data_IF_029391324093
#
_entry.id   IF_029391324093
#
_cell.length_a   1.000
_cell.length_b   1.000
_cell.length_c   1.000
_cell.angle_alpha   90.00
_cell.angle_beta   90.00
_cell.angle_gamma   90.00
#
_symmetry.space_group_name_H-M   'P 1'
#
loop_
_entity.id
_entity.type
_entity.pdbx_description
1 polymer ?
#
# COMPACT_ATOMS: atom_id res chain seq x y z
N UNK A 1 -85.91 -6.61 5.72
CA UNK A 1 -84.84 -6.21 4.20
C UNK A 1 -83.79 -5.27 4.71
N UNK A 2 -82.33 -5.59 5.10
CA UNK A 2 -81.04 -4.96 4.73
C UNK A 2 -80.13 -5.37 5.08
N UNK A 3 -79.28 -6.03 4.24
CA UNK A 3 -78.22 -7.36 4.06
C UNK A 3 -76.87 -6.28 4.60
N UNK A 4 -76.10 -5.87 5.13
CA UNK A 4 -74.91 -5.65 5.43
C UNK A 4 -73.65 -6.30 5.44
N UNK A 5 -73.13 -6.56 3.91
CA UNK A 5 -71.66 -7.03 3.84
C UNK A 5 -70.52 -6.59 3.84
N UNK A 6 -70.03 -7.20 5.01
CA UNK A 6 -68.55 -6.68 5.51
C UNK A 6 -67.32 -7.54 4.60
N UNK A 7 -66.64 -6.45 3.49
CA UNK A 7 -65.32 -6.78 3.03
C UNK A 7 -64.38 -6.75 3.74
N UNK A 8 -63.42 -7.40 4.04
CA UNK A 8 -62.23 -7.68 4.83
C UNK A 8 -61.47 -8.11 3.76
N UNK A 9 -60.48 -6.84 3.26
CA UNK A 9 -59.29 -6.98 2.15
C UNK A 9 -58.15 -7.13 3.42
N UNK A 10 -57.74 -8.45 2.61
CA UNK A 10 -56.20 -8.78 3.58
C UNK A 10 -55.40 -8.45 2.40
N UNK A 11 -53.93 -7.40 3.19
CA UNK A 11 -53.34 -6.31 2.37
C UNK A 11 -52.13 -7.79 2.80
N UNK A 12 -51.69 -8.62 1.88
CA UNK A 12 -50.29 -9.46 2.37
C UNK A 12 -48.77 -8.82 1.38
N UNK A 13 -48.53 -7.95 2.79
CA UNK A 13 -47.04 -7.54 1.97
C UNK A 13 -45.69 -8.36 1.98
N UNK A 14 -45.84 -8.68 0.73
CA UNK A 14 -44.63 -9.74 0.16
C UNK A 14 -43.02 -8.41 0.53
N UNK A 15 -42.51 -8.57 1.63
CA UNK A 15 -41.09 -7.95 2.00
C UNK A 15 -40.29 -8.51 1.34
N UNK A 16 -39.57 -7.98 0.35
CA UNK A 16 -38.66 -8.76 -0.55
C UNK A 16 -37.24 -8.10 0.59
N UNK A 17 -36.35 -9.42 1.15
CA UNK A 17 -35.22 -9.16 1.63
C UNK A 17 -34.12 -9.49 0.83
N UNK A 18 -33.81 -7.64 0.66
CA UNK A 18 -32.80 -7.74 0.25
C UNK A 18 -31.36 -8.26 0.40
N UNK A 19 -30.56 -9.08 0.45
CA UNK A 19 -29.34 -9.57 1.59
C UNK A 19 -29.10 -8.47 0.69
N UNK A 20 -28.26 -7.49 2.27
CA UNK A 20 -27.38 -6.75 2.41
C UNK A 20 -26.20 -7.65 2.25
N UNK A 21 -25.30 -7.76 1.86
CA UNK A 21 -24.38 -8.68 1.31
C UNK A 21 -23.27 -7.16 2.10
N UNK A 22 -22.98 -7.22 3.59
CA UNK A 22 -21.84 -6.63 3.72
C UNK A 22 -20.61 -6.87 3.15
N UNK A 23 -19.78 -6.37 2.29
CA UNK A 23 -18.21 -6.54 2.31
C UNK A 23 -17.72 -6.38 3.60
N UNK A 24 -17.21 -6.83 3.74
CA UNK A 24 -15.87 -7.21 4.87
C UNK A 24 -15.05 -6.70 4.46
N UNK A 25 -14.52 -5.30 4.93
CA UNK A 25 -13.24 -4.68 4.52
C UNK A 25 -12.18 -5.49 5.46
N UNK A 26 -11.23 -6.40 4.35
CA UNK A 26 -10.17 -7.35 4.33
C UNK A 26 -9.12 -6.74 5.84
N UNK A 27 -9.48 -6.58 6.72
CA UNK A 27 -8.82 -6.00 7.98
C UNK A 27 -7.38 -6.80 8.00
N UNK A 28 -6.54 -6.55 7.52
CA UNK A 28 -4.90 -6.84 7.51
C UNK A 28 -4.49 -6.24 8.93
N UNK A 29 -3.91 -7.53 9.20
CA UNK A 29 -2.89 -7.35 10.52
C UNK A 29 -2.13 -6.58 10.50
N UNK A 30 -1.81 -5.99 9.54
CA UNK A 30 -0.45 -5.29 9.43
C UNK A 30 -0.72 -3.85 9.35
N UNK A 31 -0.46 -2.78 9.84
CA UNK A 31 -0.71 -1.47 9.50
C UNK A 31 0.42 -1.01 8.61
N UNK A 32 1.08 0.04 7.73
CA UNK A 32 1.83 0.59 7.07
C UNK A 32 1.60 2.04 7.31
N UNK A 33 2.38 2.44 8.11
CA UNK A 33 2.57 4.13 7.73
C UNK A 33 3.93 4.60 7.43
N UNK A 34 3.65 5.99 7.05
CA UNK A 34 4.75 6.74 6.21
C UNK A 34 5.00 8.09 6.90
N UNK A 35 6.31 7.86 6.91
CA UNK A 35 6.88 9.52 7.32
C UNK A 35 7.87 9.77 5.91
N UNK A 36 7.64 10.94 5.62
CA UNK A 36 8.63 11.78 4.54
C UNK A 36 10.00 12.42 5.59
N UNK A 37 11.13 11.53 5.15
CA UNK A 37 12.17 11.70 6.03
C UNK A 37 13.06 12.82 4.93
N UNK A 38 12.85 12.37 4.01
CA UNK A 38 13.60 13.65 2.40
C UNK A 38 13.39 13.70 1.74
N UNK A 39 13.05 14.97 0.79
CA UNK A 39 12.43 15.21 -0.58
C UNK A 39 13.71 16.03 -1.35
N UNK A 40 13.82 16.05 -1.94
CA UNK A 40 14.75 16.35 -3.36
C UNK A 40 14.40 16.42 -4.57
N UNK A 41 15.39 16.74 -5.45
CA UNK A 41 14.67 17.28 -6.70
C UNK A 41 15.99 17.03 -7.81
N UNK A 42 16.23 15.87 -8.43
CA UNK A 42 17.41 15.96 -9.71
C UNK A 42 16.83 15.57 -10.95
N UNK A 43 18.03 15.91 -11.97
CA UNK A 43 17.76 15.98 -13.71
C UNK A 43 17.57 14.65 -14.25
N UNK A 44 16.19 14.28 -14.32
CA UNK A 44 16.23 13.24 -15.30
C UNK A 44 17.29 13.03 -16.73
N UNK A 45 18.43 12.69 -16.97
CA UNK A 45 19.37 12.84 -17.99
C UNK A 45 18.60 11.74 -19.36
N UNK A 46 17.56 11.51 -19.52
CA UNK A 46 16.67 10.78 -20.31
C UNK A 46 15.88 12.07 -21.10
N UNK A 47 15.27 12.64 -20.57
CA UNK A 47 14.34 13.51 -20.67
C UNK A 47 14.66 15.25 -20.13
N UNK A 48 15.05 15.85 -21.23
CA UNK A 48 15.70 17.24 -21.12
C UNK A 48 14.19 18.42 -19.98
N UNK A 49 13.03 18.13 -20.38
CA UNK A 49 11.76 18.44 -19.54
C UNK A 49 11.29 17.78 -17.89
N UNK A 50 11.88 16.87 -17.89
CA UNK A 50 11.24 15.89 -17.03
C UNK A 50 12.80 16.18 -16.13
N UNK A 51 12.13 15.86 -14.23
CA UNK A 51 12.98 15.82 -13.39
C UNK A 51 12.39 15.04 -12.13
N UNK A 52 13.19 14.00 -11.54
CA UNK A 52 12.49 13.04 -10.41
C UNK A 52 13.17 13.67 -9.50
N UNK A 53 11.55 13.72 -8.13
CA UNK A 53 11.33 14.35 -7.23
C UNK A 53 11.34 12.63 -6.17
N UNK A 54 12.75 12.94 -5.94
CA UNK A 54 13.67 11.69 -4.80
C UNK A 54 12.67 11.74 -3.71
N UNK A 55 11.84 11.00 -3.17
CA UNK A 55 11.54 10.65 -1.19
C UNK A 55 11.83 9.81 -1.11
N UNK A 56 12.44 10.19 0.26
CA UNK A 56 13.11 9.24 1.31
C UNK A 56 12.43 9.04 2.10
N UNK A 57 11.26 7.81 2.32
CA UNK A 57 10.38 7.22 3.42
C UNK A 57 11.05 6.89 4.80
N UNK A 58 10.69 7.27 5.60
CA UNK A 58 10.41 6.18 6.71
C UNK A 58 8.83 5.12 6.96
N UNK A 59 9.03 4.31 6.85
CA UNK A 59 8.24 3.27 6.93
C UNK A 59 7.84 2.44 8.34
N UNK A 60 6.88 2.62 8.73
CA UNK A 60 6.68 1.91 9.95
C UNK A 60 5.45 0.83 10.03
N UNK A 61 5.96 -0.40 10.44
CA UNK A 61 5.10 -1.73 10.10
C UNK A 61 4.49 -1.83 11.19
N UNK A 62 3.34 -1.91 11.97
CA UNK A 62 2.98 -2.31 13.26
C UNK A 62 2.21 -3.31 12.73
N UNK A 63 1.66 -4.40 14.09
CA UNK A 63 1.37 -5.55 13.99
C UNK A 63 -0.27 -5.10 14.77
N UNK A 64 -1.14 -5.19 14.30
CA UNK A 64 -2.34 -4.46 15.10
C UNK A 64 -3.27 -5.79 14.84
N UNK A 65 -2.79 -7.18 14.54
CA UNK A 65 -3.14 -8.09 14.74
C UNK A 65 -3.32 -8.69 16.68
N UNK A 66 -4.06 -9.59 16.87
CA UNK A 66 -4.04 -10.51 18.12
C UNK A 66 -2.59 -11.47 18.19
N UNK A 67 -2.22 -11.61 17.54
CA UNK A 67 -0.61 -12.93 16.96
C UNK A 67 0.17 -12.14 16.70
N UNK A 68 1.75 -12.85 16.89
CA UNK A 68 3.02 -12.51 16.36
C UNK A 68 2.64 -12.57 15.37
N UNK A 69 3.45 -11.67 14.30
CA UNK A 69 3.53 -11.38 13.04
C UNK A 69 5.07 -11.42 12.90
N UNK A 70 5.25 -12.38 11.69
CA UNK A 70 6.63 -12.48 11.12
C UNK A 70 6.52 -12.02 9.71
N UNK A 71 7.42 -11.11 9.55
CA UNK A 71 7.35 -10.15 8.77
C UNK A 71 8.92 -9.83 8.21
N UNK A 72 9.12 -10.14 6.71
CA UNK A 72 10.51 -10.02 6.06
C UNK A 72 11.11 -8.63 6.12
N UNK A 73 12.36 -8.28 6.33
CA UNK A 73 12.89 -7.20 5.88
C UNK A 73 13.70 -7.12 5.17
N UNK A 74 12.84 -6.86 4.12
CA UNK A 74 13.58 -6.30 2.68
C UNK A 74 14.19 -4.78 2.72
N UNK A 75 15.20 -5.12 2.36
CA UNK A 75 15.35 -3.48 1.49
C UNK A 75 14.57 -2.94 0.98
N UNK A 76 14.23 -1.82 0.32
CA UNK A 76 13.65 -1.08 -0.42
C UNK A 76 12.04 -1.60 -1.20
N UNK A 77 11.57 -2.74 -0.15
CA UNK A 77 10.21 -3.38 -0.22
C UNK A 77 8.85 -2.84 -0.77
N UNK A 78 9.03 -1.25 -1.20
CA UNK A 78 7.78 -0.42 -2.23
C UNK A 78 7.63 -0.93 -3.49
N UNK A 79 6.84 -1.65 -3.95
CA UNK A 79 7.26 -2.09 -5.86
C UNK A 79 5.93 -1.48 -6.30
N UNK A 80 5.13 -0.38 -5.85
CA UNK A 80 4.86 1.14 -6.22
C UNK A 80 3.89 1.90 -5.50
N UNK A 81 3.97 2.53 -5.99
CA UNK A 81 2.87 3.87 -5.43
C UNK A 81 1.77 4.22 -5.98
N UNK A 82 0.64 4.70 -5.20
CA UNK A 82 -0.33 5.84 -6.13
C UNK A 82 -0.13 7.28 -5.50
N UNK A 83 -0.63 8.02 -6.48
CA UNK A 83 -1.28 9.45 -6.07
C UNK A 83 -2.50 9.57 -6.20
N UNK A 84 -2.82 10.69 -5.60
CA UNK A 84 -4.53 10.97 -5.70
C UNK A 84 -4.39 12.57 -5.28
N UNK A 85 -5.25 13.64 -5.85
CA UNK A 85 -4.92 15.27 -5.57
C UNK A 85 -5.97 14.93 -3.81
N UNK A 86 -7.08 14.02 -3.77
CA UNK A 86 -7.48 13.88 -2.75
C UNK A 86 -7.63 12.41 -2.00
N UNK A 87 -7.89 12.90 -1.10
CA UNK A 87 -8.19 11.89 0.01
C UNK A 87 -9.05 10.45 -1.10
N UNK A 88 -10.15 11.00 -1.16
CA UNK A 88 -11.14 10.38 -2.13
C UNK A 88 -10.74 9.43 -2.93
N UNK A 89 -9.98 10.19 -4.22
CA UNK A 89 -9.16 9.24 -5.44
C UNK A 89 -8.44 8.33 -4.98
N UNK A 90 -7.63 8.05 -3.68
CA UNK A 90 -7.11 7.14 -3.32
C UNK A 90 -7.91 5.97 -2.62
N UNK A 91 -9.20 6.31 -1.83
CA UNK A 91 -9.94 5.68 -1.21
C UNK A 91 -10.56 4.35 -2.04
N UNK A 92 -11.26 5.29 -3.13
CA UNK A 92 -11.91 4.26 -4.21
C UNK A 92 -11.17 4.00 -5.27
N UNK A 93 -10.04 4.05 -5.16
CA UNK A 93 -8.66 3.66 -6.13
C UNK A 93 -8.81 4.24 -7.73
N UNK A 94 -9.20 5.53 -8.15
CA UNK A 94 -9.41 6.14 -8.69
C UNK A 94 -8.26 7.24 -8.84
N UNK A 95 -7.16 6.52 -9.29
CA UNK A 95 -4.83 6.96 -8.82
C UNK A 95 -5.50 7.57 -9.85
N UNK A 96 -4.50 8.87 -9.41
CA UNK A 96 -3.99 9.92 -11.09
C UNK A 96 -2.82 9.53 -11.10
N UNK A 97 -2.20 8.89 -10.62
CA UNK A 97 -0.82 7.88 -11.10
C UNK A 97 -0.56 6.56 -10.59
N UNK A 98 -0.40 5.61 -10.95
CA UNK A 98 0.42 4.24 -10.36
C UNK A 98 1.54 4.18 -10.98
N UNK A 99 3.17 4.18 -10.30
CA UNK A 99 4.26 3.75 -10.90
C UNK A 99 4.78 2.36 -9.88
N UNK A 100 5.46 1.89 -10.83
CA UNK A 100 5.70 0.79 -10.30
C UNK A 100 7.32 0.78 -10.25
N UNK A 101 8.19 0.01 -9.26
CA UNK A 101 9.67 0.25 -8.88
C UNK A 101 10.26 -1.89 -9.29
N UNK A 102 10.84 -1.59 -10.46
CA UNK A 102 11.43 -2.58 -10.89
C UNK A 102 12.25 -3.03 -9.15
N UNK A 103 12.34 -3.78 -8.77
CA UNK A 103 13.36 -4.51 -7.88
C UNK A 103 13.88 -5.42 -8.45
N UNK A 104 14.91 -5.63 -8.73
CA UNK A 104 15.67 -7.07 -9.10
C UNK A 104 15.72 -7.74 -7.74
N UNK A 105 14.49 -8.18 -7.46
CA UNK A 105 14.59 -9.48 -6.49
C UNK A 105 14.80 -10.42 -6.62
N UNK A 106 16.20 -11.46 -5.63
CA UNK A 106 16.85 -12.32 -5.63
C UNK A 106 15.57 -12.95 -4.36
N UNK A 107 14.73 -14.19 -5.27
CA UNK A 107 13.99 -14.81 -4.67
C UNK A 107 14.47 -15.37 -3.07
N UNK A 108 13.71 -15.83 -2.14
CA UNK A 108 13.69 -15.71 -0.93
C UNK A 108 14.16 -17.64 -0.93
N UNK A 109 15.56 -17.60 -0.19
CA UNK A 109 15.99 -18.66 0.04
C UNK A 109 16.27 -19.86 1.43
N UNK A 110 15.05 -19.38 2.30
CA UNK A 110 14.74 -19.71 3.20
C UNK A 110 14.61 -21.18 3.78
N UNK A 111 15.33 -21.65 4.66
CA UNK A 111 14.43 -23.25 4.83
C UNK A 111 14.60 -23.88 6.43
N UNK A 112 14.99 -22.49 7.36
CA UNK A 112 15.26 -23.14 8.56
C UNK A 112 13.97 -23.14 9.51
N UNK A 113 14.35 -23.86 10.75
CA UNK A 113 13.10 -24.00 11.34
C UNK A 113 12.48 -22.94 12.08
N UNK A 114 13.10 -21.56 12.10
CA UNK A 114 13.08 -20.36 12.63
C UNK A 114 13.20 -19.51 11.81
N UNK A 115 13.03 -18.22 11.83
CA UNK A 115 13.14 -17.24 11.32
C UNK A 115 14.58 -16.62 11.54
N UNK A 116 15.14 -16.61 10.38
CA UNK A 116 16.25 -15.71 9.97
C UNK A 116 16.25 -14.40 10.43
N UNK A 117 17.27 -13.70 10.31
CA UNK A 117 17.85 -12.33 11.04
C UNK A 117 17.25 -11.57 9.74
N UNK A 118 17.27 -11.98 8.28
CA UNK A 118 15.89 -11.36 7.56
C UNK A 118 14.70 -11.36 7.92
N UNK A 119 14.40 -11.48 9.12
CA UNK A 119 13.28 -11.13 9.66
C UNK A 119 13.01 -11.00 10.57
N UNK A 120 11.94 -9.96 11.06
CA UNK A 120 11.24 -9.63 12.10
C UNK A 120 9.98 -9.93 13.09
N UNK A 121 9.79 -10.49 13.93
CA UNK A 121 8.66 -10.93 14.70
C UNK A 121 8.87 -9.69 15.43
N UNK A 122 7.42 -9.56 15.10
CA UNK A 122 6.21 -8.35 15.73
C UNK A 122 5.46 -8.93 16.50
N UNK A 123 5.61 -8.82 18.02
CA UNK A 123 4.10 -9.19 18.65
C UNK A 123 3.10 -8.25 18.42
N UNK A 124 2.17 -8.64 19.59
CA UNK A 124 0.68 -7.60 19.19
C UNK A 124 1.28 -5.82 19.60
N UNK A 125 1.04 -5.22 18.89
CA UNK A 125 1.45 -3.77 19.03
C UNK A 125 2.72 -3.59 18.80
N UNK A 126 3.68 -3.96 18.85
CA UNK A 126 4.95 -3.89 18.06
C UNK A 126 5.08 -3.30 16.75
N UNK A 127 6.36 -2.85 16.30
CA UNK A 127 6.49 -1.99 14.99
C UNK A 127 7.58 -2.35 14.64
N UNK A 128 8.16 -2.61 13.67
CA UNK A 128 9.77 -2.42 12.61
C UNK A 128 9.60 -0.90 11.90
N UNK A 129 10.57 -0.55 11.74
CA UNK A 129 11.06 1.00 10.94
C UNK A 129 12.00 0.34 10.23
N UNK A 130 11.51 0.47 8.77
CA UNK A 130 12.45 0.62 7.29
C UNK A 130 12.35 2.04 6.38
N UNK A 131 13.50 2.16 6.07
CA UNK A 131 13.59 3.38 4.83
C UNK A 131 13.45 2.94 3.71
N UNK A 132 12.87 3.32 2.99
CA UNK A 132 12.55 3.55 1.32
C UNK A 132 13.22 4.71 0.29
N UNK A 133 13.50 4.50 -1.18
CA UNK A 133 13.85 5.65 -1.48
C UNK A 133 12.93 5.26 -2.78
N UNK A 134 12.02 6.45 -3.03
CA UNK A 134 10.95 6.50 -4.12
C UNK A 134 11.52 7.74 -5.26
N UNK A 135 11.27 7.29 -6.34
CA UNK A 135 11.80 8.11 -7.64
C UNK A 135 10.45 8.49 -8.50
N UNK A 136 9.78 9.82 -8.42
CA UNK A 136 8.09 10.30 -9.20
C UNK A 136 9.22 11.17 -10.30
N UNK A 137 8.69 10.84 -11.58
CA UNK A 137 9.22 11.71 -12.98
C UNK A 137 7.72 12.42 -12.49
N UNK A 138 8.26 13.87 -12.37
CA UNK A 138 7.89 15.20 -12.81
C UNK A 138 7.87 16.43 -13.70
N UNK A 139 7.16 16.76 -14.52
CA UNK A 139 7.64 18.35 -15.11
C UNK A 139 7.10 19.16 -15.05
N UNK A 140 7.83 20.53 -15.09
CA UNK A 140 7.13 21.96 -14.84
C UNK A 140 6.04 22.58 -16.08
N UNK A 141 5.90 21.71 -17.14
CA UNK A 141 5.06 22.25 -17.82
C UNK A 141 4.27 21.27 -18.49
N UNK A 142 4.67 19.96 -18.93
CA UNK A 142 4.14 18.94 -19.54
C UNK A 142 3.26 18.00 -18.62
N UNK A 143 1.77 17.77 -19.10
CA UNK A 143 0.93 17.07 -18.12
C UNK A 143 1.12 15.78 -19.95
N UNK A 144 1.98 14.71 -18.92
CA UNK A 144 2.13 13.53 -19.76
C UNK A 144 1.92 12.82 -18.80
N UNK A 145 1.05 11.61 -19.17
CA UNK A 145 0.38 9.81 -18.18
C UNK A 145 1.73 9.89 -17.74
N UNK A 146 1.86 9.74 -16.28
CA UNK A 146 2.63 9.19 -15.82
C UNK A 146 3.68 9.90 -14.62
N UNK A 147 3.74 11.39 -15.32
CA UNK A 147 4.41 12.47 -14.79
C UNK A 147 3.40 13.51 -13.88
N UNK A 148 3.89 13.83 -12.48
CA UNK A 148 3.00 14.26 -11.13
C UNK A 148 3.72 15.77 -11.59
N UNK A 149 2.24 16.08 -11.62
CA UNK A 149 2.68 18.03 -11.34
C UNK A 149 2.85 18.50 -10.35
N UNK A 150 3.96 19.86 -10.04
CA UNK A 150 3.99 20.27 -8.90
C UNK A 150 2.09 20.85 -7.95
N UNK A 151 2.27 20.71 -6.51
CA UNK A 151 1.35 21.00 -5.79
C UNK A 151 1.10 20.12 -4.62
N UNK A 152 0.11 20.14 -3.75
CA UNK A 152 0.08 19.26 -3.18
C UNK A 152 -0.87 18.10 -3.14
N UNK A 153 -0.68 16.74 -3.06
CA UNK A 153 -0.47 15.40 -3.12
C UNK A 153 -0.54 14.45 -2.31
N UNK A 154 -1.76 13.74 -2.15
CA UNK A 154 -1.73 12.16 -0.98
C UNK A 154 -1.13 11.02 -2.03
N UNK A 155 0.35 10.44 -1.44
CA UNK A 155 1.06 9.56 -1.87
C UNK A 155 0.76 8.20 -0.71
N UNK A 156 0.45 7.06 -1.52
CA UNK A 156 0.02 5.79 -0.82
C UNK A 156 1.35 4.94 -1.45
N UNK A 157 1.78 4.38 -0.72
CA UNK A 157 3.10 3.39 -0.73
C UNK A 157 2.16 2.14 -0.33
N UNK A 158 2.44 0.93 -1.37
CA UNK A 158 2.39 -0.18 -1.91
C UNK A 158 3.65 -1.06 -1.72
N UNK A 159 3.15 -2.04 -0.10
CA UNK A 159 4.31 -3.10 -0.22
C UNK A 159 3.27 -4.09 -1.55
N UNK A 160 4.45 -5.23 -1.76
CA UNK A 160 3.55 -6.62 -2.70
C UNK A 160 3.34 -7.43 -1.50
N UNK A 161 2.86 -8.50 -1.73
CA UNK A 161 2.77 -10.08 -1.09
C UNK A 161 4.12 -10.37 -1.17
N UNK A 162 4.09 -11.64 -0.61
CA UNK A 162 5.55 -11.88 -0.42
C UNK A 162 5.79 -12.46 -1.52
N UNK A 163 7.90 -11.78 -1.25
CA UNK A 163 8.46 -11.82 -2.68
C UNK A 163 9.25 -13.31 -3.26
N UNK A 164 8.60 -14.40 -2.46
CA UNK A 164 9.07 -15.50 -2.77
C UNK A 164 7.95 -16.49 -3.53
N UNK A 165 8.53 -17.46 -3.62
CA UNK A 165 7.36 -18.52 -4.40
C UNK A 165 6.09 -18.93 -3.50
N UNK A 166 4.85 -19.13 -3.87
CA UNK A 166 3.43 -19.98 -2.95
C UNK A 166 4.22 -21.11 -1.63
N UNK A 167 4.81 -22.20 -2.60
CA UNK A 167 4.63 -23.10 -1.71
C UNK A 167 5.89 -23.01 -1.16
N UNK A 168 6.67 -21.99 -1.06
CA UNK A 168 7.73 -21.78 -0.01
C UNK A 168 7.04 -21.24 1.08
N UNK A 169 6.40 -19.73 0.41
CA UNK A 169 5.31 -19.50 1.74
C UNK A 169 4.46 -19.98 2.60
N UNK A 170 3.94 -21.26 2.18
CA UNK A 170 3.04 -22.21 2.75
C UNK A 170 3.88 -23.08 3.94
N UNK A 171 5.07 -23.24 3.13
CA UNK A 171 6.07 -24.69 3.71
C UNK A 171 6.82 -23.22 5.18
N UNK A 172 7.17 -22.59 5.06
CA UNK A 172 7.62 -21.63 5.91
C UNK A 172 6.43 -20.96 7.05
N UNK A 173 5.33 -20.85 6.25
CA UNK A 173 4.40 -20.67 7.41
C UNK A 173 3.67 -21.60 8.31
N UNK A 174 4.20 -22.55 7.70
CA UNK A 174 3.97 -24.17 8.61
C UNK A 174 4.99 -24.28 9.51
N UNK A 175 6.02 -24.08 9.18
CA UNK A 175 7.58 -24.20 9.94
C UNK A 175 7.40 -23.26 11.19
N UNK A 176 7.19 -21.92 11.02
CA UNK A 176 7.50 -20.96 11.83
C UNK A 176 6.68 -20.35 12.93
N UNK A 177 5.09 -21.37 12.18
CA UNK A 177 3.94 -21.50 13.00
C UNK A 177 3.48 -21.29 14.97
N UNK A 178 4.91 -21.49 15.19
CA UNK A 178 4.97 -21.47 17.00
C UNK A 178 5.44 -20.01 16.92
N UNK A 179 6.56 -19.36 16.38
CA UNK A 179 6.91 -18.03 16.18
C UNK A 179 5.44 -17.37 16.11
N UNK A 180 5.03 -17.31 15.23
CA UNK A 180 4.33 -15.88 14.63
C UNK A 180 3.68 -16.77 12.75
N UNK A 181 2.56 -16.12 12.65
CA UNK A 181 2.15 -16.14 11.40
C UNK A 181 3.35 -15.45 10.07
N UNK A 182 3.52 -16.23 9.43
CA UNK A 182 4.14 -15.35 8.17
C UNK A 182 3.31 -14.52 7.91
N UNK A 183 3.70 -13.32 7.46
CA UNK A 183 2.92 -12.05 7.03
C UNK A 183 3.20 -12.30 4.76
N UNK A 184 2.21 -12.60 4.68
CA UNK A 184 2.33 -12.79 2.85
C UNK A 184 1.48 -12.08 2.19
N UNK A 185 0.64 -11.68 2.82
CA UNK A 185 -0.42 -10.43 2.15
C UNK A 185 0.31 -9.34 1.66
N UNK A 186 -0.32 -8.51 0.52
CA UNK A 186 0.12 -7.23 0.13
C UNK A 186 -0.65 -6.19 1.30
N UNK A 187 0.19 -4.97 1.45
CA UNK A 187 -0.64 -3.89 2.66
C UNK A 187 -0.11 -2.65 2.28
N UNK A 188 -1.07 -2.15 2.08
CA UNK A 188 -0.84 -0.15 1.88
C UNK A 188 -0.73 0.52 2.91
N UNK A 189 -0.01 1.55 2.53
CA UNK A 189 0.16 2.65 3.77
C UNK A 189 -1.26 3.35 3.78
N UNK A 190 -1.09 3.86 5.02
CA UNK A 190 -1.92 5.35 5.28
C UNK A 190 -1.76 6.25 4.06
N UNK A 191 -3.01 6.97 3.76
CA UNK A 191 -2.17 7.83 2.67
C UNK A 191 -1.48 9.07 3.40
N UNK A 192 -0.60 9.64 2.95
CA UNK A 192 0.22 10.69 3.33
C UNK A 192 0.23 11.71 2.24
N UNK A 193 -0.05 13.37 3.02
CA UNK A 193 0.20 13.98 1.48
C UNK A 193 1.73 14.55 1.94
N UNK A 194 1.87 14.86 0.40
CA UNK A 194 3.09 15.53 0.15
C UNK A 194 3.14 17.05 -0.50
N UNK A 195 3.97 17.55 -0.95
CA UNK A 195 4.41 18.60 -2.02
C UNK A 195 5.35 18.56 -2.33
N UNK A 196 4.65 19.05 -4.19
CA UNK A 196 5.91 18.74 -4.99
C UNK A 196 5.96 20.44 -5.30
N UNK A 197 7.65 21.31 -5.19
CA UNK A 197 7.42 22.46 -5.84
C UNK A 197 7.39 22.92 -6.83
N UNK A 198 6.65 23.98 -7.47
CA UNK A 198 6.58 23.55 -9.01
C UNK A 198 7.71 24.19 -9.75
N UNK A 199 8.27 24.89 -9.26
CA UNK A 199 9.70 24.96 -9.91
C UNK A 199 10.81 25.09 -9.07
N UNK A 200 11.62 23.69 -8.41
CA UNK A 200 12.25 23.00 -7.36
C UNK A 200 13.77 23.68 -7.99
N UNK A 201 14.77 23.95 -6.98
CA UNK A 201 16.05 22.91 -7.60
C UNK A 201 16.17 22.26 -7.67
N UNK A 202 16.78 22.23 -9.25
CA UNK A 202 17.15 20.89 -9.68
C UNK A 202 18.90 20.47 -9.81
N UNK A 203 19.28 19.38 -8.99
CA UNK A 203 20.39 18.99 -8.83
C UNK A 203 20.58 17.44 -10.23
N UNK A 204 21.85 17.29 -10.16
CA UNK A 204 22.34 16.41 -11.10
C UNK A 204 21.84 15.10 -10.12
N UNK A 205 21.24 13.94 -10.44
CA UNK A 205 20.74 12.85 -10.02
C UNK A 205 21.95 11.64 -9.69
N UNK A 206 22.64 11.37 -7.97
CA UNK A 206 22.80 10.67 -7.69
C UNK A 206 23.27 9.75 -8.91
N UNK A 207 24.37 8.75 -9.24
CA UNK A 207 24.25 7.71 -9.98
C UNK A 207 23.21 6.52 -9.21
N UNK A 208 23.21 5.40 -9.93
CA UNK A 208 21.82 4.59 -9.47
C UNK A 208 22.59 3.92 -8.85
N UNK A 209 22.72 3.41 -7.34
CA UNK A 209 23.56 2.30 -6.61
C UNK A 209 22.21 1.04 -6.72
#
# INVERSE_FOLDING_TARGET
MMNRILLTITALLLLGGHSITCVAAQVSNLRLTTQLSNLSYCRNTIYDEEFDVILRLQLTYTNVGQKPLILEKEPNLVTYWHTGRTLKELESADFTHTLWITSNKEGVTESGDVPSANFVVLRPGESYVSEAEIHIPSARFLMKKGVIAGGAQYLQVVIPKWSGDEKQARFLSERWRKAGRLWSDAARSQPMLITIEPEPKIVECPPAT
#
